data_IF_493180165121
#
_entry.id   IF_493180165121
#
_cell.length_a   1.000
_cell.length_b   1.000
_cell.length_c   1.000
_cell.angle_alpha   90.00
_cell.angle_beta   90.00
_cell.angle_gamma   90.00
#
_symmetry.space_group_name_H-M   'P 1'
#
loop_
_entity.id
_entity.type
_entity.pdbx_description
1 polymer ?
2 non-polymer ?
3 non-polymer ?
4 non-polymer ?
5 water ?
#
# COMPACT_ATOMS: atom_id res chain seq x y z
N UNK A 5 -14.37 -10.29 13.37
CA UNK A 5 -13.95 -9.13 12.61
C UNK A 5 -13.26 -9.49 11.31
N UNK A 6 -12.28 -10.39 11.41
CA UNK A 6 -11.61 -10.88 10.21
C UNK A 6 -12.55 -11.81 9.44
N UNK A 7 -12.52 -11.68 8.12
CA UNK A 7 -13.33 -12.51 7.23
C UNK A 7 -12.38 -13.31 6.35
N UNK A 8 -12.40 -14.63 6.50
CA UNK A 8 -11.62 -15.49 5.64
C UNK A 8 -12.38 -15.71 4.33
N UNK A 9 -11.71 -15.47 3.22
CA UNK A 9 -12.32 -15.59 1.90
C UNK A 9 -11.28 -16.31 1.07
N UNK A 10 -11.49 -17.60 0.87
CA UNK A 10 -10.44 -18.45 0.33
C UNK A 10 -9.21 -18.33 1.19
N UNK A 11 -8.08 -18.05 0.54
CA UNK A 11 -6.80 -17.96 1.20
C UNK A 11 -6.46 -16.54 1.62
N UNK A 12 -7.40 -15.61 1.53
CA UNK A 12 -7.20 -14.22 1.89
C UNK A 12 -8.03 -13.87 3.13
N UNK A 13 -7.70 -12.73 3.74
CA UNK A 13 -8.41 -12.24 4.91
C UNK A 13 -8.78 -10.78 4.67
N UNK A 14 -10.01 -10.42 5.02
CA UNK A 14 -10.51 -9.05 4.88
C UNK A 14 -11.02 -8.56 6.23
N UNK A 15 -10.71 -7.31 6.55
CA UNK A 15 -11.09 -6.73 7.83
C UNK A 15 -11.60 -5.32 7.59
N UNK A 16 -12.83 -5.04 8.00
CA UNK A 16 -13.36 -3.69 7.88
C UNK A 16 -12.70 -2.79 8.92
N UNK A 17 -12.23 -1.62 8.47
CA UNK A 17 -11.57 -0.65 9.33
C UNK A 17 -12.40 0.60 9.56
N UNK A 18 -13.30 0.91 8.65
CA UNK A 18 -14.16 2.08 8.73
C UNK A 18 -15.36 1.81 7.84
N UNK A 19 -16.41 2.64 7.90
CA UNK A 19 -17.60 2.35 7.08
C UNK A 19 -17.31 2.10 5.60
N UNK A 20 -16.31 2.78 5.03
CA UNK A 20 -15.99 2.68 3.61
C UNK A 20 -14.57 2.14 3.37
N UNK A 21 -13.94 1.52 4.35
CA UNK A 21 -12.54 1.08 4.23
C UNK A 21 -12.37 -0.34 4.76
N UNK A 22 -11.71 -1.19 3.97
CA UNK A 22 -11.36 -2.54 4.37
C UNK A 22 -9.89 -2.78 4.10
N UNK A 23 -9.29 -3.64 4.92
CA UNK A 23 -7.92 -4.11 4.72
C UNK A 23 -7.96 -5.49 4.07
N UNK A 24 -7.20 -5.67 2.99
CA UNK A 24 -7.00 -6.99 2.39
C UNK A 24 -5.66 -7.56 2.82
N UNK A 25 -5.62 -8.87 3.06
CA UNK A 25 -4.42 -9.57 3.50
C UNK A 25 -4.24 -10.82 2.67
N UNK A 26 -3.02 -11.01 2.15
CA UNK A 26 -2.66 -12.20 1.39
C UNK A 26 -1.32 -12.72 1.90
N UNK A 27 -1.01 -13.97 1.55
CA UNK A 27 0.12 -14.68 2.14
C UNK A 27 0.99 -15.32 1.06
N UNK A 28 2.31 -15.28 1.25
CA UNK A 28 3.24 -15.95 0.37
C UNK A 28 4.33 -16.63 1.19
N UNK A 29 4.67 -17.86 0.79
CA UNK A 29 5.78 -18.57 1.42
C UNK A 29 7.11 -17.92 1.06
N UNK A 30 7.91 -17.63 2.08
CA UNK A 30 9.31 -17.30 1.90
C UNK A 30 10.07 -18.55 2.30
N UNK A 31 10.57 -19.35 1.36
CA UNK A 31 11.06 -20.69 1.67
C UNK A 31 12.07 -20.73 2.81
N UNK A 32 11.81 -21.61 3.78
CA UNK A 32 12.65 -21.72 4.96
C UNK A 32 12.32 -20.76 6.07
N UNK A 33 11.42 -19.79 5.83
CA UNK A 33 11.10 -18.76 6.80
C UNK A 33 9.61 -18.55 7.03
N UNK A 34 8.76 -19.16 6.23
CA UNK A 34 7.35 -19.19 6.53
C UNK A 34 6.52 -18.26 5.65
N UNK A 35 5.24 -18.23 5.98
CA UNK A 35 4.25 -17.51 5.21
C UNK A 35 4.19 -16.06 5.69
N UNK A 36 4.37 -15.13 4.76
CA UNK A 36 4.42 -13.70 5.10
C UNK A 36 3.12 -13.04 4.67
N UNK A 37 2.44 -12.40 5.61
CA UNK A 37 1.24 -11.62 5.33
C UNK A 37 1.62 -10.28 4.72
N UNK A 38 0.80 -9.84 3.77
CA UNK A 38 0.89 -8.48 3.25
C UNK A 38 -0.49 -7.88 3.19
N UNK A 39 -0.60 -6.62 3.62
CA UNK A 39 -1.87 -5.90 3.69
C UNK A 39 -1.91 -4.78 2.67
N UNK A 40 -3.10 -4.57 2.10
CA UNK A 40 -3.44 -3.38 1.36
C UNK A 40 -4.83 -2.90 1.75
N UNK A 41 -5.39 -1.96 0.98
CA UNK A 41 -6.65 -1.34 1.35
C UNK A 41 -7.63 -1.36 0.19
N UNK A 42 -8.91 -1.33 0.56
CA UNK A 42 -10.04 -1.21 -0.36
C UNK A 42 -10.91 -0.09 0.19
N UNK A 43 -11.25 0.89 -0.65
CA UNK A 43 -11.99 2.07 -0.24
C UNK A 43 -13.19 2.25 -1.16
N UNK A 44 -14.38 2.35 -0.59
CA UNK A 44 -15.55 2.73 -1.37
C UNK A 44 -15.68 4.24 -1.35
N UNK A 45 -15.70 4.85 -2.52
CA UNK A 45 -15.89 6.30 -2.69
C UNK A 45 -17.15 6.47 -3.51
N UNK A 46 -18.29 6.63 -2.83
CA UNK A 46 -19.55 6.77 -3.53
C UNK A 46 -19.88 5.50 -4.29
N UNK A 47 -20.04 5.63 -5.61
CA UNK A 47 -20.38 4.51 -6.47
C UNK A 47 -19.21 3.77 -7.08
N UNK A 48 -18.02 3.93 -6.52
CA UNK A 48 -16.87 3.21 -7.08
C UNK A 48 -15.94 2.78 -5.94
N UNK A 49 -15.03 1.88 -6.29
CA UNK A 49 -14.08 1.31 -5.35
C UNK A 49 -12.67 1.66 -5.81
N UNK A 50 -11.80 1.96 -4.83
CA UNK A 50 -10.40 2.27 -5.06
C UNK A 50 -9.57 1.28 -4.26
N UNK A 51 -8.49 0.77 -4.85
CA UNK A 51 -7.64 -0.24 -4.22
C UNK A 51 -6.24 0.32 -4.02
N UNK A 52 -5.66 0.03 -2.86
CA UNK A 52 -4.27 0.32 -2.56
C UNK A 52 -3.54 -1.02 -2.42
N UNK A 53 -2.60 -1.26 -3.33
CA UNK A 53 -1.73 -2.45 -3.39
C UNK A 53 -2.44 -3.68 -3.92
N UNK A 54 -1.71 -4.47 -4.71
CA UNK A 54 -2.19 -5.79 -5.08
C UNK A 54 -1.93 -6.75 -3.93
N UNK A 55 -2.37 -8.01 -4.13
CA UNK A 55 -1.88 -9.11 -3.32
C UNK A 55 -0.54 -9.58 -3.91
N UNK A 56 0.03 -10.63 -3.30
CA UNK A 56 1.32 -11.12 -3.78
C UNK A 56 1.23 -11.65 -5.22
N UNK A 57 0.11 -12.24 -5.61
CA UNK A 57 0.02 -12.92 -6.90
C UNK A 57 -1.20 -12.46 -7.68
N UNK A 58 -1.17 -12.76 -8.98
CA UNK A 58 -2.32 -12.49 -9.83
C UNK A 58 -3.56 -13.22 -9.33
N UNK A 59 -3.43 -14.52 -9.03
CA UNK A 59 -4.60 -15.28 -8.59
C UNK A 59 -5.18 -14.69 -7.31
N UNK A 60 -4.33 -14.32 -6.36
CA UNK A 60 -4.83 -13.71 -5.13
C UNK A 60 -5.49 -12.37 -5.41
N UNK A 61 -4.93 -11.60 -6.33
CA UNK A 61 -5.49 -10.29 -6.65
C UNK A 61 -6.85 -10.43 -7.32
N UNK A 62 -6.99 -11.42 -8.22
CA UNK A 62 -8.31 -11.72 -8.77
C UNK A 62 -9.30 -12.09 -7.68
N UNK A 63 -8.85 -12.78 -6.62
CA UNK A 63 -9.72 -13.07 -5.50
C UNK A 63 -10.13 -11.82 -4.73
N UNK A 64 -9.23 -10.84 -4.58
CA UNK A 64 -9.65 -9.56 -4.02
C UNK A 64 -10.79 -8.98 -4.83
N UNK A 65 -10.66 -9.00 -6.16
CA UNK A 65 -11.70 -8.43 -7.00
C UNK A 65 -13.01 -9.22 -6.86
N UNK A 66 -12.92 -10.53 -6.67
CA UNK A 66 -14.12 -11.33 -6.43
C UNK A 66 -14.77 -10.95 -5.12
N UNK A 67 -13.97 -10.78 -4.06
CA UNK A 67 -14.53 -10.34 -2.78
C UNK A 67 -15.22 -8.98 -2.93
N UNK A 68 -14.60 -8.06 -3.66
CA UNK A 68 -15.21 -6.76 -3.89
C UNK A 68 -16.55 -6.91 -4.60
N UNK A 69 -16.59 -7.76 -5.62
CA UNK A 69 -17.84 -7.99 -6.34
C UNK A 69 -18.94 -8.47 -5.39
N UNK A 70 -18.60 -9.42 -4.51
CA UNK A 70 -19.61 -10.03 -3.65
C UNK A 70 -19.98 -9.15 -2.46
N UNK A 71 -19.05 -8.36 -1.94
CA UNK A 71 -19.29 -7.61 -0.71
C UNK A 71 -19.54 -6.12 -0.91
N UNK A 72 -19.18 -5.57 -2.06
CA UNK A 72 -19.43 -4.17 -2.38
C UNK A 72 -20.23 -4.02 -3.66
N UNK A 73 -19.87 -4.78 -4.71
CA UNK A 73 -20.64 -4.80 -5.95
C UNK A 73 -20.71 -3.44 -6.65
N UNK A 74 -19.54 -2.80 -6.73
CA UNK A 74 -19.36 -1.56 -7.48
C UNK A 74 -18.07 -1.67 -8.26
N UNK A 75 -17.95 -0.94 -9.37
CA UNK A 75 -16.73 -1.04 -10.19
C UNK A 75 -15.51 -0.53 -9.44
N UNK A 76 -14.37 -1.16 -9.70
CA UNK A 76 -13.10 -0.71 -9.16
C UNK A 76 -12.52 0.30 -10.15
N UNK A 77 -12.53 1.58 -9.76
CA UNK A 77 -12.15 2.64 -10.67
C UNK A 77 -10.65 2.72 -10.89
N UNK A 78 -9.85 2.39 -9.87
CA UNK A 78 -8.41 2.50 -10.00
C UNK A 78 -7.75 1.75 -8.86
N UNK A 79 -6.47 1.46 -9.06
CA UNK A 79 -5.60 0.94 -8.01
C UNK A 79 -4.32 1.74 -8.03
N UNK A 80 -3.78 2.00 -6.84
CA UNK A 80 -2.46 2.58 -6.68
C UNK A 80 -1.61 1.60 -5.89
N UNK A 81 -0.36 1.41 -6.32
CA UNK A 81 0.53 0.46 -5.69
C UNK A 81 1.73 1.22 -5.16
N UNK A 82 2.28 0.75 -4.02
CA UNK A 82 3.10 1.63 -3.19
C UNK A 82 4.61 1.40 -3.26
N UNK A 83 5.08 0.34 -3.93
CA UNK A 83 6.47 0.22 -4.37
C UNK A 83 6.62 -1.06 -5.19
N UNK A 84 7.78 -1.20 -5.83
CA UNK A 84 8.04 -2.28 -6.79
C UNK A 84 8.61 -3.53 -6.13
N UNK A 85 7.86 -4.07 -5.17
CA UNK A 85 8.10 -5.41 -4.64
C UNK A 85 6.83 -6.23 -4.83
N UNK A 86 7.00 -7.57 -4.76
CA UNK A 86 5.92 -8.49 -5.12
C UNK A 86 4.69 -8.34 -4.23
N UNK A 87 4.87 -8.06 -2.96
CA UNK A 87 3.72 -7.96 -2.03
C UNK A 87 2.76 -6.83 -2.45
N UNK A 88 3.32 -5.80 -3.13
CA UNK A 88 2.50 -4.61 -3.50
C UNK A 88 2.15 -4.52 -5.01
N UNK A 89 2.94 -5.19 -5.87
CA UNK A 89 2.72 -5.11 -7.30
C UNK A 89 2.59 -6.47 -7.98
N UNK A 90 2.71 -7.56 -7.24
CA UNK A 90 2.72 -8.87 -7.86
C UNK A 90 1.47 -9.23 -8.64
N UNK A 91 0.35 -8.56 -8.38
CA UNK A 91 -0.89 -8.86 -9.05
C UNK A 91 -1.30 -7.87 -10.10
N UNK A 92 -0.34 -7.09 -10.63
CA UNK A 92 -0.67 -6.07 -11.62
C UNK A 92 -1.42 -6.64 -12.82
N UNK A 93 -1.00 -7.80 -13.33
CA UNK A 93 -1.65 -8.38 -14.50
C UNK A 93 -3.13 -8.66 -14.24
N UNK A 94 -3.49 -9.09 -13.02
CA UNK A 94 -4.88 -9.33 -12.69
C UNK A 94 -5.70 -8.05 -12.74
N UNK A 95 -5.14 -6.94 -12.27
CA UNK A 95 -5.83 -5.66 -12.37
C UNK A 95 -6.02 -5.27 -13.84
N UNK A 96 -4.99 -5.45 -14.66
CA UNK A 96 -5.11 -5.10 -16.07
C UNK A 96 -6.11 -5.98 -16.78
N UNK A 97 -6.10 -7.29 -16.47
CA UNK A 97 -7.09 -8.18 -17.08
C UNK A 97 -8.51 -7.77 -16.74
N UNK A 98 -8.71 -7.20 -15.55
CA UNK A 98 -10.02 -6.73 -15.09
C UNK A 98 -10.38 -5.36 -15.64
N UNK A 99 -9.50 -4.71 -16.39
CA UNK A 99 -9.81 -3.40 -16.94
C UNK A 99 -9.64 -2.25 -15.98
N UNK A 100 -8.84 -2.41 -14.92
CA UNK A 100 -8.72 -1.40 -13.87
C UNK A 100 -7.52 -0.51 -14.17
N UNK A 101 -7.73 0.81 -14.11
CA UNK A 101 -6.64 1.77 -14.28
C UNK A 101 -5.69 1.69 -13.11
N UNK A 102 -4.38 1.61 -13.40
CA UNK A 102 -3.38 1.38 -12.37
C UNK A 102 -2.34 2.50 -12.35
N UNK A 103 -1.89 2.83 -11.14
CA UNK A 103 -1.00 3.95 -10.87
C UNK A 103 0.11 3.51 -9.94
N UNK A 104 1.31 4.03 -10.17
CA UNK A 104 2.43 3.81 -9.27
C UNK A 104 3.37 4.99 -9.41
N UNK A 105 4.19 5.22 -8.40
CA UNK A 105 5.33 6.14 -8.54
C UNK A 105 6.05 5.85 -9.86
N UNK A 106 6.37 6.90 -10.61
CA UNK A 106 7.18 6.75 -11.81
C UNK A 106 8.39 5.86 -11.58
N UNK A 107 9.07 6.04 -10.43
CA UNK A 107 10.25 5.23 -10.14
C UNK A 107 9.89 3.77 -9.96
N UNK A 108 8.74 3.48 -9.35
CA UNK A 108 8.28 2.10 -9.25
C UNK A 108 8.08 1.49 -10.63
N UNK A 109 7.48 2.24 -11.55
CA UNK A 109 7.27 1.72 -12.90
C UNK A 109 8.59 1.50 -13.60
N UNK A 110 9.57 2.39 -13.38
CA UNK A 110 10.89 2.21 -13.98
C UNK A 110 11.57 0.96 -13.44
N UNK A 111 11.46 0.70 -12.14
CA UNK A 111 12.10 -0.44 -11.49
C UNK A 111 11.36 -1.74 -11.73
N UNK A 112 10.08 -1.69 -12.09
CA UNK A 112 9.26 -2.90 -12.14
C UNK A 112 9.89 -4.03 -12.94
N UNK A 113 10.31 -3.84 -14.20
CA UNK A 113 10.85 -4.99 -14.95
C UNK A 113 12.02 -5.67 -14.27
N UNK A 114 13.00 -4.93 -13.76
CA UNK A 114 14.14 -5.57 -13.11
C UNK A 114 13.77 -6.26 -11.81
N UNK A 115 12.69 -5.83 -11.17
CA UNK A 115 12.19 -6.48 -9.97
C UNK A 115 11.29 -7.67 -10.27
N UNK A 116 11.05 -7.98 -11.54
CA UNK A 116 10.16 -9.05 -11.89
C UNK A 116 8.70 -8.68 -11.84
N UNK A 117 8.39 -7.38 -11.80
CA UNK A 117 7.04 -6.86 -11.74
C UNK A 117 6.61 -6.36 -13.11
N UNK A 118 5.30 -6.27 -13.30
CA UNK A 118 4.71 -5.57 -14.43
C UNK A 118 4.40 -4.14 -13.99
N UNK A 119 4.81 -3.16 -14.80
CA UNK A 119 4.57 -1.77 -14.45
C UNK A 119 3.08 -1.45 -14.44
N UNK A 120 2.70 -0.49 -13.60
CA UNK A 120 1.38 0.12 -13.69
C UNK A 120 1.25 0.89 -15.00
N UNK A 121 0.00 1.14 -15.40
CA UNK A 121 -0.24 1.86 -16.65
C UNK A 121 0.18 3.31 -16.55
N UNK A 122 0.00 3.93 -15.41
CA UNK A 122 0.20 5.37 -15.24
C UNK A 122 1.24 5.62 -14.15
N UNK A 123 1.99 6.70 -14.32
CA UNK A 123 3.05 7.08 -13.40
C UNK A 123 2.66 8.31 -12.61
N UNK A 124 2.82 8.23 -11.30
CA UNK A 124 2.68 9.37 -10.42
C UNK A 124 4.02 10.09 -10.33
N UNK A 125 3.96 11.41 -10.32
CA UNK A 125 5.15 12.21 -10.04
C UNK A 125 4.87 13.08 -8.84
N UNK A 126 5.93 13.58 -8.22
CA UNK A 126 5.83 14.20 -6.90
C UNK A 126 6.55 15.52 -6.88
N UNK A 127 5.95 16.49 -6.19
CA UNK A 127 6.62 17.75 -5.93
C UNK A 127 7.79 17.54 -4.96
N UNK A 128 8.65 18.56 -4.88
CA UNK A 128 9.81 18.45 -4.01
C UNK A 128 9.42 18.23 -2.55
N UNK A 129 8.27 18.75 -2.12
CA UNK A 129 7.81 18.55 -0.75
C UNK A 129 7.14 17.20 -0.51
N UNK A 130 7.07 16.34 -1.53
CA UNK A 130 6.56 14.99 -1.36
C UNK A 130 5.14 14.77 -1.81
N UNK A 131 4.32 15.81 -1.92
CA UNK A 131 2.93 15.59 -2.32
C UNK A 131 2.86 15.26 -3.81
N UNK A 132 1.96 14.33 -4.14
CA UNK A 132 1.78 13.94 -5.53
C UNK A 132 1.39 15.16 -6.35
N UNK A 133 1.90 15.23 -7.58
CA UNK A 133 1.44 16.22 -8.53
C UNK A 133 0.02 15.86 -8.91
N UNK A 134 -0.99 16.69 -8.60
CA UNK A 134 -2.38 16.24 -8.72
C UNK A 134 -2.79 15.80 -10.12
N UNK A 135 -2.20 16.38 -11.17
CA UNK A 135 -2.59 15.98 -12.52
C UNK A 135 -2.23 14.53 -12.81
N UNK A 136 -1.28 13.95 -12.08
CA UNK A 136 -0.90 12.56 -12.30
C UNK A 136 -1.77 11.57 -11.53
N UNK A 137 -2.62 12.05 -10.63
CA UNK A 137 -3.49 11.21 -9.82
C UNK A 137 -4.93 11.65 -9.99
N UNK A 138 -5.44 11.65 -11.23
CA UNK A 138 -6.82 12.10 -11.44
C UNK A 138 -7.81 11.12 -10.82
N UNK A 139 -8.90 11.69 -10.30
CA UNK A 139 -10.04 10.89 -9.83
C UNK A 139 -9.68 10.01 -8.64
N UNK A 140 -8.72 10.43 -7.84
CA UNK A 140 -8.33 9.66 -6.67
C UNK A 140 -9.26 9.84 -5.48
N UNK A 141 -10.29 10.69 -5.59
CA UNK A 141 -11.26 10.82 -4.52
C UNK A 141 -10.59 11.17 -3.19
N UNK A 142 -10.87 10.40 -2.15
CA UNK A 142 -10.29 10.71 -0.83
C UNK A 142 -8.85 10.28 -0.67
N UNK A 143 -8.24 9.61 -1.64
CA UNK A 143 -6.88 9.12 -1.49
C UNK A 143 -5.89 10.27 -1.69
N UNK A 144 -5.06 10.51 -0.68
CA UNK A 144 -4.04 11.54 -0.73
C UNK A 144 -2.67 10.87 -0.72
N UNK A 145 -1.92 11.02 -1.80
CA UNK A 145 -0.68 10.27 -2.01
C UNK A 145 0.52 11.13 -1.71
N UNK A 146 1.44 10.59 -0.90
CA UNK A 146 2.58 11.34 -0.40
C UNK A 146 3.83 10.47 -0.52
N UNK A 147 4.89 11.04 -1.09
CA UNK A 147 6.20 10.41 -1.12
C UNK A 147 7.00 10.95 0.06
N UNK A 148 7.31 10.13 1.06
CA UNK A 148 7.93 10.66 2.29
C UNK A 148 9.44 10.72 2.23
N UNK A 149 10.04 10.27 1.14
CA UNK A 149 11.47 10.11 1.05
C UNK A 149 11.84 8.64 1.06
N UNK A 150 13.09 8.34 0.72
CA UNK A 150 13.51 6.94 0.66
C UNK A 150 13.56 6.31 2.03
N UNK A 151 13.13 5.05 2.11
CA UNK A 151 13.12 4.35 3.39
C UNK A 151 13.21 2.86 3.19
N UNK A 152 12.06 2.17 3.30
CA UNK A 152 12.03 0.75 2.99
C UNK A 152 12.56 0.50 1.58
N UNK A 153 12.18 1.36 0.63
CA UNK A 153 12.77 1.42 -0.69
C UNK A 153 12.88 2.89 -1.09
N UNK A 154 13.60 3.14 -2.18
CA UNK A 154 13.70 4.51 -2.65
C UNK A 154 12.41 5.02 -3.25
N UNK A 155 11.53 4.12 -3.70
CA UNK A 155 10.30 4.50 -4.39
C UNK A 155 9.06 4.43 -3.51
N UNK A 156 9.21 4.07 -2.23
CA UNK A 156 8.02 3.85 -1.40
C UNK A 156 7.14 5.08 -1.29
N UNK A 157 5.83 4.89 -1.47
CA UNK A 157 4.86 5.96 -1.32
C UNK A 157 3.82 5.56 -0.28
N UNK A 158 3.05 6.54 0.18
CA UNK A 158 2.12 6.38 1.28
C UNK A 158 0.80 7.05 0.90
N UNK A 159 -0.27 6.65 1.59
CA UNK A 159 -1.61 7.10 1.19
C UNK A 159 -2.45 7.40 2.42
N UNK A 160 -3.01 8.60 2.49
CA UNK A 160 -4.00 8.96 3.49
C UNK A 160 -5.40 8.87 2.90
N UNK A 161 -6.38 8.58 3.75
CA UNK A 161 -7.77 8.51 3.32
C UNK A 161 -8.51 9.67 3.95
N UNK A 162 -8.76 10.71 3.14
CA UNK A 162 -9.51 11.85 3.62
C UNK A 162 -10.89 11.42 4.10
N UNK A 163 -11.37 12.10 5.13
CA UNK A 163 -12.64 11.77 5.73
C UNK A 163 -12.61 10.61 6.70
N UNK A 164 -11.42 10.06 6.95
CA UNK A 164 -11.23 8.99 7.92
C UNK A 164 -10.04 9.36 8.80
N UNK A 165 -9.80 8.53 9.80
CA UNK A 165 -8.62 8.67 10.63
C UNK A 165 -7.48 7.75 10.19
N UNK A 166 -7.50 7.29 8.94
CA UNK A 166 -6.62 6.23 8.47
C UNK A 166 -5.55 6.80 7.54
N UNK A 167 -4.30 6.38 7.76
CA UNK A 167 -3.22 6.54 6.79
C UNK A 167 -2.46 5.22 6.64
N UNK A 168 -1.95 5.00 5.44
CA UNK A 168 -1.32 3.74 5.06
C UNK A 168 0.16 3.99 4.79
N UNK A 169 1.02 3.37 5.60
CA UNK A 169 2.44 3.52 5.43
C UNK A 169 3.10 2.44 4.60
N UNK A 170 2.36 1.41 4.20
CA UNK A 170 2.96 0.36 3.40
C UNK A 170 4.10 -0.31 4.14
N UNK A 171 5.18 -0.59 3.41
CA UNK A 171 6.29 -1.26 4.08
C UNK A 171 7.25 -0.30 4.77
N UNK A 172 6.99 1.01 4.70
CA UNK A 172 7.83 1.95 5.42
C UNK A 172 7.65 1.80 6.94
N UNK A 173 6.43 1.57 7.40
CA UNK A 173 6.09 1.62 8.82
C UNK A 173 5.91 0.21 9.36
N UNK A 174 6.48 -0.05 10.53
CA UNK A 174 6.29 -1.28 11.29
C UNK A 174 5.51 -0.96 12.56
N UNK A 175 4.95 -1.99 13.18
CA UNK A 175 4.08 -1.74 14.32
C UNK A 175 4.90 -1.32 15.54
N UNK A 176 4.20 -0.81 16.55
CA UNK A 176 4.84 -0.19 17.71
C UNK A 176 5.63 -1.16 18.57
N UNK A 177 5.46 -2.47 18.38
CA UNK A 177 6.22 -3.47 19.12
C UNK A 177 7.18 -4.25 18.23
N UNK A 178 7.35 -3.83 16.98
CA UNK A 178 8.15 -4.58 16.03
C UNK A 178 9.59 -4.66 16.50
N UNK A 179 10.22 -5.80 16.28
CA UNK A 179 11.60 -6.00 16.69
C UNK A 179 12.61 -5.58 15.63
N UNK A 180 12.17 -5.37 14.39
CA UNK A 180 13.11 -4.97 13.35
C UNK A 180 12.38 -4.21 12.27
N UNK A 181 13.15 -3.68 11.33
CA UNK A 181 12.60 -3.00 10.17
C UNK A 181 12.41 -3.93 8.99
N UNK A 182 12.48 -5.25 9.19
CA UNK A 182 12.14 -6.19 8.14
C UNK A 182 13.18 -6.23 7.03
N UNK A 183 12.71 -6.33 5.79
CA UNK A 183 13.60 -6.50 4.65
C UNK A 183 14.21 -5.15 4.27
N UNK A 184 15.50 -4.99 4.54
CA UNK A 184 16.24 -3.79 4.21
C UNK A 184 17.07 -3.95 2.92
N UNK A 185 16.80 -5.00 2.14
CA UNK A 185 17.63 -5.27 0.96
C UNK A 185 17.67 -4.13 -0.03
N UNK A 186 16.57 -3.40 -0.18
CA UNK A 186 16.50 -2.26 -1.10
C UNK A 186 16.32 -0.94 -0.37
N UNK A 187 16.62 -0.90 0.92
CA UNK A 187 16.33 0.25 1.76
C UNK A 187 17.42 1.31 1.65
N UNK A 188 17.03 2.54 2.00
CA UNK A 188 17.94 3.65 2.18
C UNK A 188 18.06 3.85 3.69
N UNK A 189 19.12 3.29 4.28
CA UNK A 189 19.22 3.27 5.73
C UNK A 189 19.53 4.65 6.31
N UNK A 190 20.23 5.49 5.55
CA UNK A 190 20.57 6.83 6.02
C UNK A 190 19.33 7.71 6.18
N UNK A 191 18.37 7.56 5.26
CA UNK A 191 17.22 8.45 5.21
C UNK A 191 15.95 7.87 5.81
N UNK A 192 15.98 6.61 6.24
CA UNK A 192 14.78 5.91 6.69
C UNK A 192 14.07 6.68 7.81
N UNK A 193 14.80 7.07 8.86
CA UNK A 193 14.15 7.69 10.01
C UNK A 193 13.43 8.96 9.61
N UNK A 194 14.08 9.81 8.82
CA UNK A 194 13.46 11.07 8.40
C UNK A 194 12.23 10.79 7.54
N UNK A 195 12.28 9.76 6.69
CA UNK A 195 11.14 9.44 5.84
C UNK A 195 9.97 8.94 6.65
N UNK A 196 10.22 8.09 7.66
CA UNK A 196 9.14 7.67 8.54
C UNK A 196 8.50 8.87 9.24
N UNK A 197 9.32 9.80 9.75
CA UNK A 197 8.77 10.97 10.41
C UNK A 197 8.02 11.88 9.44
N UNK A 198 8.48 11.97 8.19
CA UNK A 198 7.78 12.79 7.20
C UNK A 198 6.40 12.23 6.90
N UNK A 199 6.26 10.90 6.86
CA UNK A 199 4.95 10.28 6.72
C UNK A 199 4.02 10.72 7.84
N UNK A 200 4.49 10.66 9.10
CA UNK A 200 3.67 11.12 10.21
C UNK A 200 3.26 12.57 10.08
N UNK A 201 4.19 13.42 9.65
CA UNK A 201 3.90 14.85 9.55
C UNK A 201 2.93 15.16 8.41
N UNK A 202 2.91 14.31 7.37
CA UNK A 202 2.01 14.55 6.24
C UNK A 202 0.57 14.25 6.59
N UNK A 203 0.34 13.34 7.54
CA UNK A 203 -1.01 12.90 7.91
C UNK A 203 -1.20 13.04 9.41
N UNK A 204 -1.17 14.28 9.93
CA UNK A 204 -1.23 14.46 11.38
C UNK A 204 -2.54 14.01 12.00
N UNK A 205 -3.63 13.96 11.23
CA UNK A 205 -4.93 13.56 11.77
C UNK A 205 -5.11 12.05 11.80
N UNK A 206 -4.20 11.28 11.22
CA UNK A 206 -4.38 9.84 11.11
C UNK A 206 -4.02 9.18 12.44
N UNK A 207 -5.05 8.70 13.14
CA UNK A 207 -4.84 7.98 14.39
C UNK A 207 -4.74 6.47 14.19
N UNK A 208 -5.20 5.96 13.05
CA UNK A 208 -5.10 4.56 12.70
C UNK A 208 -4.09 4.42 11.57
N UNK A 209 -2.96 3.79 11.87
CA UNK A 209 -1.89 3.59 10.91
C UNK A 209 -1.95 2.16 10.42
N UNK A 210 -2.21 2.01 9.13
CA UNK A 210 -2.24 0.73 8.45
C UNK A 210 -0.89 0.51 7.78
N UNK A 211 -0.42 -0.74 7.77
CA UNK A 211 0.91 -1.03 7.27
C UNK A 211 0.91 -2.42 6.66
N UNK A 212 2.02 -2.76 6.00
CA UNK A 212 2.02 -3.95 5.15
C UNK A 212 2.01 -5.25 5.93
N UNK A 213 2.64 -5.32 7.11
CA UNK A 213 2.90 -6.62 7.73
C UNK A 213 2.44 -6.75 9.17
N UNK A 214 1.63 -5.81 9.66
CA UNK A 214 1.07 -5.93 10.99
C UNK A 214 -0.34 -5.37 10.94
N UNK A 215 -1.13 -5.72 11.95
CA UNK A 215 -2.46 -5.17 12.09
C UNK A 215 -2.37 -3.66 12.28
N UNK A 216 -3.44 -2.94 11.97
CA UNK A 216 -3.44 -1.49 12.18
C UNK A 216 -3.08 -1.14 13.62
N UNK A 217 -2.36 -0.04 13.78
CA UNK A 217 -1.82 0.35 15.06
C UNK A 217 -2.04 1.84 15.26
N UNK A 218 -1.69 2.32 16.45
CA UNK A 218 -1.70 3.75 16.74
C UNK A 218 -0.47 4.41 16.12
N UNK A 219 -0.38 5.73 16.31
CA UNK A 219 0.77 6.46 15.79
C UNK A 219 2.08 6.07 16.45
N UNK A 220 2.03 5.30 17.54
CA UNK A 220 3.27 4.76 18.09
C UNK A 220 4.00 3.88 17.08
N UNK A 221 3.31 3.34 16.09
CA UNK A 221 4.01 2.65 15.01
C UNK A 221 4.99 3.58 14.30
N UNK A 222 4.60 4.84 14.10
CA UNK A 222 5.47 5.79 13.41
C UNK A 222 6.68 6.15 14.27
N UNK A 223 6.42 6.54 15.53
CA UNK A 223 7.52 6.92 16.41
C UNK A 223 8.47 5.75 16.63
N UNK A 224 7.93 4.54 16.82
CA UNK A 224 8.78 3.39 17.06
C UNK A 224 9.59 3.04 15.82
N UNK A 225 8.97 3.08 14.64
CA UNK A 225 9.70 2.81 13.41
C UNK A 225 10.85 3.81 13.23
N UNK A 226 10.55 5.09 13.42
CA UNK A 226 11.59 6.10 13.26
C UNK A 226 12.71 5.93 14.28
N UNK A 227 12.34 5.58 15.52
CA UNK A 227 13.36 5.40 16.57
C UNK A 227 14.26 4.23 16.24
N UNK A 228 13.70 3.13 15.73
CA UNK A 228 14.53 2.02 15.28
C UNK A 228 15.43 2.43 14.13
N UNK A 229 14.89 3.23 13.22
CA UNK A 229 15.67 3.68 12.06
C UNK A 229 16.77 4.65 12.46
N UNK A 230 16.60 5.37 13.57
CA UNK A 230 17.68 6.20 14.08
C UNK A 230 18.95 5.37 14.25
N UNK A 231 18.80 4.11 14.68
CA UNK A 231 19.95 3.25 14.95
C UNK A 231 20.68 2.84 13.68
N UNK A 232 20.04 2.92 12.52
CA UNK A 232 20.70 2.57 11.27
C UNK A 232 21.71 3.61 10.82
N UNK A 233 21.71 4.79 11.42
CA UNK A 233 22.58 5.87 11.00
C UNK A 233 23.88 5.88 11.81
X LIG B 1 9.02 -4.01 -0.12
X LIG C 1 6.94 -5.35 3.30
X LIG D 1 14.79 -10.45 -0.34
X LIG D 1 13.38 -10.11 0.11
X LIG D 1 12.57 -9.35 -0.72
X LIG D 1 11.26 -9.04 -0.33
X LIG D 1 10.51 -8.17 -1.31
X LIG D 1 10.80 -9.52 0.94
X LIG D 1 9.46 -9.23 1.45
X LIG D 1 8.47 -8.28 0.70
X LIG D 1 9.09 -9.75 2.70
X LIG D 1 9.98 -10.58 3.40
X LIG D 1 11.60 -10.31 1.72
X LIG D 1 12.89 -10.58 1.28
X LIG D 1 11.16 -10.78 2.89
X LIG D 1 8.05 -5.57 0.40
X LIG D 1 8.22 -6.51 2.79
X LIG D 1 10.30 -6.19 1.33
X LIG D 1 9.61 -11.01 4.41
X LIG D 1 8.81 -6.57 1.37
X LIG E 1 9.43 -5.41 5.13
X LIG E 1 10.47 -4.81 5.47
X LIG E 1 8.35 -4.88 4.67
X LIG E 1 9.47 -6.88 5.32
X LIG F 1 12.34 -1.17 -5.03
X LIG F 1 13.28 -0.41 -4.66
X LIG F 1 11.11 -0.91 -5.09
X LIG F 1 12.71 -2.54 -5.43
#
# INVERSE_FOLDING_TARGET
GSHMGDQRFGDLVFRQLAPNVWQHTSYLDMPGFGAVASNGLIVRDGGRVLVVDTAWTDDQTAQILNWIKQEINLPVALAVVTHAHQDKMGGMDALHAAGIATYANALSNQLAPQEGMVAAQHSLTFAANGWVEPATAPNFGPLKVFYPGPGHTSDNITVGIDGTDIAFGGCLIKDSKAKSLGNLGDADTEHYAASARAFGAAFPKASMIVMSHSAPDSRAAITHTARMADKLR
ZN ZN
ZN ZN
7SX C01 C02 C03 C04 C05 C06 C07 C08 C13 C14 C17 C18 N16 O10 O11 O12 O15 P09
ACT C O OXT CH3
ACT C O OXT CH3
#
